data_IF_384477754282
#
_entry.id   IF_384477754282
#
_cell.length_a   1.000
_cell.length_b   1.000
_cell.length_c   1.000
_cell.angle_alpha   90.00
_cell.angle_beta   90.00
_cell.angle_gamma   90.00
#
_symmetry.space_group_name_H-M   'P 1'
#
loop_
_entity.id
_entity.type
_entity.pdbx_description
1 polymer ?
#
# COMPACT_ATOMS: atom_id res chain seq x y z
N UNK A 1 13.19 14.26 30.65
CA UNK A 1 13.43 13.39 29.37
C UNK A 1 12.41 12.62 28.66
N UNK A 2 12.26 12.72 27.95
CA UNK A 2 11.12 12.33 26.79
C UNK A 2 12.36 10.96 26.74
N UNK A 3 11.42 9.82 27.14
CA UNK A 3 11.74 8.42 27.04
C UNK A 3 11.87 8.17 25.17
N UNK A 4 12.88 8.05 24.30
CA UNK A 4 13.19 7.86 23.21
C UNK A 4 12.47 6.62 22.84
N UNK A 5 10.59 7.34 21.84
CA UNK A 5 9.83 6.38 21.89
C UNK A 5 10.31 5.68 20.48
N UNK A 6 10.57 4.65 20.91
CA UNK A 6 11.30 3.87 19.38
C UNK A 6 9.61 3.08 18.93
N UNK A 7 9.50 3.03 17.76
CA UNK A 7 8.35 2.90 16.84
C UNK A 7 8.21 1.99 15.64
N UNK A 8 9.49 1.87 14.98
CA UNK A 8 9.82 1.64 14.08
C UNK A 8 11.29 0.82 14.37
N UNK A 9 11.16 -1.01 14.98
CA UNK A 9 12.24 -1.70 15.20
C UNK A 9 11.86 -3.26 15.21
N UNK A 10 11.99 -3.28 13.47
CA UNK A 10 12.04 -4.86 13.25
C UNK A 10 12.98 -5.77 12.43
N UNK A 11 13.51 -6.63 13.27
CA UNK A 11 14.70 -7.03 12.73
C UNK A 11 14.67 -8.52 12.44
N UNK A 12 13.73 -8.91 12.14
CA UNK A 12 13.16 -10.90 12.48
C UNK A 12 11.74 -10.66 11.88
N UNK A 13 11.60 -11.57 11.07
CA UNK A 13 9.70 -12.58 11.14
C UNK A 13 9.27 -12.99 12.58
N UNK A 14 10.17 -13.57 13.70
CA UNK A 14 9.70 -14.05 14.44
C UNK A 14 9.85 -13.67 15.89
N UNK A 15 10.05 -12.89 16.41
CA UNK A 15 9.58 -12.04 17.68
C UNK A 15 8.72 -11.28 17.93
N UNK A 16 7.77 -11.01 18.94
CA UNK A 16 6.32 -10.44 19.08
C UNK A 16 6.09 -9.15 18.31
N UNK A 17 5.33 -9.86 17.74
CA UNK A 17 4.67 -8.17 17.09
C UNK A 17 4.10 -7.64 17.86
N UNK A 18 4.56 -6.19 18.07
CA UNK A 18 3.44 -5.27 19.15
C UNK A 18 3.13 -4.08 18.70
N UNK A 19 3.71 -3.86 17.01
CA UNK A 19 2.91 -2.84 16.32
C UNK A 19 2.75 -2.68 14.73
N UNK A 20 1.39 -2.94 13.86
CA UNK A 20 1.63 -3.16 12.93
C UNK A 20 0.56 -2.18 11.94
N UNK A 21 0.74 -2.24 10.84
CA UNK A 21 -0.15 -1.41 9.75
C UNK A 21 -1.15 -2.48 9.14
N UNK A 22 -2.43 -2.31 9.21
CA UNK A 22 -3.25 -2.82 8.28
C UNK A 22 -3.82 -2.10 7.63
N UNK A 23 -4.06 -2.27 5.92
CA UNK A 23 -4.97 -1.94 5.05
C UNK A 23 -6.41 -1.43 5.08
N UNK A 24 -6.55 -0.62 4.11
CA UNK A 24 -8.01 -0.26 4.33
C UNK A 24 -8.52 -0.73 2.73
N UNK A 25 -9.40 -0.90 2.50
CA UNK A 25 -10.15 -1.18 1.30
C UNK A 25 -10.95 -0.38 0.94
N UNK A 26 -10.93 1.13 1.56
CA UNK A 26 -11.93 2.62 1.20
C UNK A 26 -11.02 2.93 -0.38
N UNK A 27 -12.27 3.04 -1.24
CA UNK A 27 -11.97 3.74 -2.47
C UNK A 27 -11.05 2.51 -3.54
N UNK A 28 -10.54 1.87 -3.54
CA UNK A 28 -10.15 0.12 -4.44
C UNK A 28 -11.12 0.41 -5.58
N UNK A 29 -10.28 0.73 -6.72
CA UNK A 29 -10.42 0.73 -8.16
C UNK A 29 -10.22 -0.82 -8.40
N UNK A 30 -10.78 -1.16 -9.86
CA UNK A 30 -10.29 -2.10 -10.58
C UNK A 30 -9.42 -1.11 -11.51
N UNK A 31 -8.01 -1.43 -11.82
CA UNK A 31 -6.84 -0.87 -12.47
C UNK A 31 -7.67 -0.92 -14.09
N UNK A 32 -7.07 -0.28 -14.85
CA UNK A 32 -7.40 -0.10 -16.29
C UNK A 32 -6.44 -0.85 -17.10
N UNK A 33 -6.25 -1.25 -17.96
CA UNK A 33 -5.16 -2.52 -19.16
C UNK A 33 -4.20 -1.16 -18.73
N UNK A 34 -3.25 -2.21 -18.76
CA UNK A 34 -1.47 -1.58 -18.74
C UNK A 34 -1.04 -3.34 -19.28
N UNK A 35 -0.13 -3.12 -19.79
CA UNK A 35 0.89 -4.20 -19.81
C UNK A 35 0.96 -4.85 -18.98
N UNK A 36 1.26 -4.64 -17.82
CA UNK A 36 1.97 -6.00 -16.33
C UNK A 36 0.45 -6.54 -15.86
N UNK A 37 -0.65 -5.92 -16.29
CA UNK A 37 -2.00 -6.69 -15.90
C UNK A 37 -2.70 -6.99 -16.70
N UNK A 38 -2.40 -6.82 -18.29
CA UNK A 38 -2.50 -7.82 -19.59
C UNK A 38 -2.11 -8.94 -19.92
N UNK A 39 -0.98 -9.11 -19.35
CA UNK A 39 -0.16 -10.21 -19.11
C UNK A 39 -0.25 -11.33 -18.22
N UNK A 40 -1.37 -11.28 -17.32
CA UNK A 40 -2.24 -11.71 -16.12
C UNK A 40 -3.39 -12.19 -16.20
N UNK A 41 -4.01 -11.15 -16.87
CA UNK A 41 -5.80 -11.12 -17.06
C UNK A 41 -6.06 -12.19 -18.19
N UNK A 42 -6.54 -13.42 -18.07
CA UNK A 42 -6.55 -13.64 -19.25
C UNK A 42 -7.83 -13.09 -20.62
N UNK A 43 -7.54 -13.26 -21.95
CA UNK A 43 -8.14 -12.27 -22.93
C UNK A 43 -9.50 -12.74 -23.38
N UNK A 44 -10.07 -13.85 -22.81
CA UNK A 44 -11.15 -14.00 -22.67
C UNK A 44 -11.82 -13.44 -21.49
N UNK A 45 -11.16 -12.64 -20.61
CA UNK A 45 -11.70 -12.95 -19.47
C UNK A 45 -12.56 -11.51 -19.39
N UNK A 46 -13.98 -11.63 -18.96
CA UNK A 46 -14.96 -9.96 -18.85
C UNK A 46 -14.47 -9.17 -18.05
N UNK A 47 -13.60 -9.06 -17.23
CA UNK A 47 -12.88 -8.30 -16.45
C UNK A 47 -11.79 -7.44 -17.60
N UNK A 48 -11.36 -7.85 -18.90
CA UNK A 48 -10.41 -7.43 -19.64
C UNK A 48 -10.67 -5.99 -20.04
N UNK A 49 -10.55 -4.89 -19.76
CA UNK A 49 -10.56 -3.73 -20.42
C UNK A 49 -11.58 -2.81 -19.28
N UNK A 50 -11.96 -3.63 -18.18
CA UNK A 50 -13.09 -2.83 -17.52
C UNK A 50 -11.96 -2.01 -15.96
N UNK A 51 -12.73 -0.78 -15.80
CA UNK A 51 -12.08 0.14 -14.77
C UNK A 51 -12.43 0.66 -14.16
N UNK A 52 -12.47 1.42 -12.84
CA UNK A 52 -12.86 1.75 -11.95
C UNK A 52 -12.86 1.96 -10.32
N UNK A 53 -14.29 2.28 -9.97
CA UNK A 53 -14.16 1.90 -8.71
C UNK A 53 -14.96 0.59 -8.17
N UNK A 54 -14.52 -0.34 -7.40
CA UNK A 54 -15.02 -1.21 -6.92
C UNK A 54 -16.79 -1.46 -6.18
N UNK A 55 -17.75 -2.29 -6.26
CA UNK A 55 -18.36 -1.65 -6.19
C UNK A 55 -18.76 -2.14 -4.71
N UNK A 56 -19.66 -0.54 -3.62
CA UNK A 56 -19.60 -0.78 -2.37
C UNK A 56 -20.24 -1.97 -1.50
N UNK A 57 -20.50 -2.95 -1.93
CA UNK A 57 -20.39 -4.01 -1.09
C UNK A 57 -19.43 -4.93 -0.99
N UNK A 58 -18.40 -5.19 -1.78
CA UNK A 58 -16.97 -5.64 -2.10
C UNK A 58 -15.94 -4.56 -1.51
N UNK A 59 -16.39 -3.14 -1.10
CA UNK A 59 -15.79 -2.34 -0.24
C UNK A 59 -15.86 -2.59 1.00
N UNK A 60 -16.99 -2.96 1.26
CA UNK A 60 -17.67 -3.09 3.08
C UNK A 60 -17.47 -4.20 3.51
N UNK A 61 -17.35 -5.40 2.50
CA UNK A 61 -17.11 -6.63 3.04
C UNK A 61 -15.57 -7.14 3.36
N UNK A 62 -15.13 -6.32 2.46
CA UNK A 62 -12.77 -6.59 2.44
C UNK A 62 -12.79 -5.63 3.65
N UNK A 63 -13.48 -4.43 4.02
CA UNK A 63 -13.14 -3.47 5.43
C UNK A 63 -13.89 -4.18 6.46
N UNK A 64 -15.18 -5.14 6.44
CA UNK A 64 -15.34 -5.96 7.99
C UNK A 64 -14.31 -6.84 8.01
N UNK A 65 -13.80 -7.79 7.28
CA UNK A 65 -12.56 -8.43 7.37
C UNK A 65 -11.07 -7.75 7.47
N UNK A 66 -10.85 -6.63 7.03
CA UNK A 66 -9.72 -6.20 7.78
C UNK A 66 -9.88 -5.73 9.04
N UNK A 67 -11.18 -4.74 9.40
CA UNK A 67 -11.34 -4.64 10.72
C UNK A 67 -11.41 -5.90 11.52
N UNK A 68 -12.66 -7.18 11.33
CA UNK A 68 -12.16 -8.01 12.33
C UNK A 68 -10.89 -8.47 13.15
N UNK A 69 -9.61 -8.40 11.49
CA UNK A 69 -8.34 -8.71 11.78
C UNK A 69 -7.56 -7.93 12.76
N UNK A 70 -8.51 -6.33 12.49
CA UNK A 70 -7.27 -5.62 13.32
C UNK A 70 -7.98 -5.83 15.18
N UNK A 71 -8.91 -5.92 15.08
CA UNK A 71 -9.59 -6.05 16.34
C UNK A 71 -8.98 -7.41 16.84
N UNK A 72 -8.59 -8.77 16.24
CA UNK A 72 -8.25 -9.64 16.80
C UNK A 72 -7.04 -9.36 17.71
N UNK A 73 -6.00 -8.32 16.53
CA UNK A 73 -4.43 -8.35 16.64
C UNK A 73 -4.67 -7.35 18.31
N UNK A 74 -5.59 -6.25 18.12
CA UNK A 74 -5.62 -5.31 19.07
C UNK A 74 -6.10 -6.25 20.78
N UNK A 75 -7.28 -7.00 20.45
CA UNK A 75 -7.16 -8.10 21.66
C UNK A 75 -6.06 -8.57 21.87
N UNK A 76 -4.92 -8.91 21.37
CA UNK A 76 -3.98 -9.43 21.45
C UNK A 76 -2.71 -8.29 22.06
N UNK A 77 -2.99 -7.12 22.10
CA UNK A 77 -2.22 -5.98 22.93
C UNK A 77 -1.42 -5.82 21.88
N UNK A 78 -1.74 -5.83 20.15
CA UNK A 78 -1.07 -5.43 19.79
C UNK A 78 -1.46 -4.11 19.06
N UNK A 79 -0.95 -3.33 19.10
CA UNK A 79 -0.87 -1.47 17.98
C UNK A 79 -1.02 -1.48 17.00
N UNK A 80 -2.57 -1.58 16.56
CA UNK A 80 -2.72 -1.43 14.81
C UNK A 80 -2.85 0.20 14.29
N UNK A 81 -2.14 0.38 13.18
CA UNK A 81 -2.46 1.67 12.45
C UNK A 81 -2.84 1.21 11.53
N UNK A 82 -3.69 2.50 10.41
CA UNK A 82 -4.27 2.24 9.45
C UNK A 82 -3.88 3.86 8.30
N UNK A 83 -3.92 3.30 7.04
CA UNK A 83 -3.29 3.98 6.26
C UNK A 83 -4.49 5.13 6.27
N UNK A 84 -4.06 6.77 5.23
CA UNK A 84 -5.72 7.24 4.98
C UNK A 84 -5.55 7.07 3.48
N UNK A 85 -6.79 6.57 3.26
CA UNK A 85 -7.16 6.46 1.46
C UNK A 85 -6.93 7.81 0.89
N UNK A 86 -6.50 7.76 -0.47
CA UNK A 86 -6.43 8.87 -1.27
C UNK A 86 -7.70 8.85 -2.18
N UNK A 87 -7.86 9.45 -2.90
CA UNK A 87 -8.99 9.31 -4.55
C UNK A 87 -8.05 8.77 -5.06
N UNK A 88 -8.57 7.28 -5.04
CA UNK A 88 -8.03 6.38 -6.51
C UNK A 88 -8.48 5.87 -7.86
N UNK A 89 -9.62 6.88 -7.81
CA UNK A 89 -10.57 7.04 -9.31
C UNK A 89 -9.83 7.87 -9.82
N UNK A 90 -8.85 8.20 -10.18
CA UNK A 90 -8.26 9.54 -11.18
C UNK A 90 -7.50 8.70 -11.26
N UNK A 91 -6.95 9.62 -12.91
CA UNK A 91 -6.10 9.51 -13.80
C UNK A 91 -5.09 10.27 -13.08
N UNK A 92 -3.91 9.12 -13.35
CA UNK A 92 -2.40 9.66 -12.93
C UNK A 92 -1.45 9.84 -13.90
N UNK A 93 -0.15 10.32 -13.78
CA UNK A 93 0.69 9.91 -15.00
C UNK A 93 2.21 10.86 -14.24
N UNK A 94 3.12 10.26 -14.92
CA UNK A 94 4.28 10.17 -14.88
C UNK A 94 4.82 11.01 -16.65
N UNK A 95 6.27 11.55 -16.85
CA UNK A 95 6.67 11.41 -17.89
C UNK A 95 6.63 10.47 -18.95
N UNK A 96 6.47 9.13 -18.28
CA UNK A 96 6.66 7.85 -19.30
C UNK A 96 5.24 6.98 -19.71
N UNK A 97 4.08 7.61 -19.23
CA UNK A 97 2.85 7.03 -19.19
C UNK A 97 1.75 7.79 -18.23
N UNK A 98 0.50 7.13 -18.73
CA UNK A 98 -1.09 7.26 -18.07
C UNK A 98 -1.06 6.35 -17.37
N UNK A 99 -1.81 6.29 -16.60
CA UNK A 99 -2.95 5.07 -15.74
C UNK A 99 -4.59 6.18 -15.23
N UNK A 100 -5.67 5.43 -15.72
CA UNK A 100 -7.00 5.83 -16.04
C UNK A 100 -7.19 5.50 -13.84
N UNK A 101 -7.00 4.48 -13.49
CA UNK A 101 -6.95 4.64 -12.62
C UNK A 101 -5.55 4.21 -11.22
N UNK A 102 -5.81 4.57 -9.87
CA UNK A 102 -4.79 3.60 -9.00
C UNK A 102 -5.39 2.27 -8.69
N UNK A 103 -5.11 1.78 -8.12
CA UNK A 103 -5.47 0.68 -7.48
C UNK A 103 -6.44 0.60 -6.19
N UNK A 104 -5.29 0.70 -4.40
CA UNK A 104 -5.69 0.86 -3.54
C UNK A 104 -5.09 1.12 -2.25
N UNK A 105 -5.23 0.70 -1.04
CA UNK A 105 -4.17 0.40 -0.13
C UNK A 105 -4.68 -0.64 0.68
N UNK A 106 -4.71 -2.09 0.42
CA UNK A 106 -4.93 -3.01 1.06
C UNK A 106 -3.89 -3.36 1.65
N UNK A 107 -2.65 -3.75 0.63
CA UNK A 107 -1.77 -4.38 1.02
C UNK A 107 -0.52 -3.85 1.45
N UNK A 108 -0.45 -3.51 2.95
CA UNK A 108 1.17 -2.20 3.12
C UNK A 108 2.00 -2.79 2.60
N UNK A 109 2.58 -4.25 2.92
CA UNK A 109 3.51 -5.01 3.14
C UNK A 109 4.02 -4.93 1.53
N UNK A 110 3.59 -4.83 0.41
CA UNK A 110 3.49 -4.51 -1.11
C UNK A 110 4.40 -3.23 -1.04
N UNK A 111 4.31 -2.50 -0.88
CA UNK A 111 4.44 -0.87 -0.87
C UNK A 111 5.88 -0.43 -0.12
N UNK A 112 5.53 -1.09 1.30
CA UNK A 112 6.20 -0.68 2.91
C UNK A 112 7.28 -2.07 2.90
N UNK A 113 8.60 -1.80 2.95
CA UNK A 113 9.75 -2.87 3.78
C UNK A 113 10.02 -2.49 4.73
N UNK A 114 10.05 -2.99 5.94
CA UNK A 114 10.38 -2.66 7.13
C UNK A 114 11.66 -3.32 7.76
N UNK A 115 13.08 -2.69 7.56
CA UNK A 115 14.32 -3.16 8.14
C UNK A 115 14.63 -3.02 9.42
N UNK A 116 15.24 -3.06 10.24
CA UNK A 116 15.49 -2.88 11.82
C UNK A 116 14.29 -1.36 12.44
N UNK A 117 15.28 -0.55 11.80
CA UNK A 117 14.47 0.97 12.23
C UNK A 117 14.35 1.83 11.16
N UNK A 118 14.61 0.90 9.86
CA UNK A 118 13.99 1.66 8.67
C UNK A 118 12.62 0.89 8.26
N UNK A 119 12.08 2.36 7.25
CA UNK A 119 11.07 2.03 6.84
C UNK A 119 11.18 2.24 5.43
N UNK A 120 11.25 1.58 4.23
CA UNK A 120 11.63 2.03 2.40
C UNK A 120 10.55 1.56 1.99
N UNK A 121 9.75 2.81 1.33
CA UNK A 121 8.91 2.63 0.19
C UNK A 121 9.54 2.30 -0.76
N UNK A 122 8.74 0.73 -1.22
CA UNK A 122 8.93 -0.30 -2.16
C UNK A 122 9.04 0.29 -3.58
N UNK A 123 9.50 -0.26 -4.51
CA UNK A 123 8.98 0.13 -5.85
C UNK A 123 7.24 -1.34 -6.15
N UNK A 124 6.74 -0.49 -7.14
CA UNK A 124 5.72 -0.90 -7.90
C UNK A 124 5.97 -1.99 -9.33
N UNK A 125 5.95 -2.86 -9.70
CA UNK A 125 5.90 -3.15 -11.33
C UNK A 125 4.70 -2.92 -11.92
N UNK A 126 3.45 -2.50 -11.57
CA UNK A 126 2.09 -2.07 -11.63
C UNK A 126 2.06 -0.37 -11.78
N UNK A 127 1.64 0.19 -12.71
CA UNK A 127 1.64 2.08 -13.17
C UNK A 127 0.49 2.21 -12.43
N UNK A 128 -0.67 1.31 -12.38
CA UNK A 128 -2.11 2.07 -10.93
C UNK A 128 -1.43 1.40 -9.59
N UNK A 129 -0.15 1.06 -9.08
CA UNK A 129 0.15 0.90 -7.49
C UNK A 129 0.74 1.62 -7.54
N UNK A 130 1.66 2.56 -8.16
CA UNK A 130 3.04 3.23 -8.82
C UNK A 130 2.42 4.48 -7.29
N UNK A 131 1.77 4.82 -7.05
CA UNK A 131 1.50 5.91 -5.65
C UNK A 131 0.79 5.56 -4.92
N UNK A 132 -0.04 4.26 -4.16
CA UNK A 132 0.11 3.75 -2.96
C UNK A 132 1.02 3.98 -1.97
N UNK A 133 1.78 4.02 -2.12
CA UNK A 133 2.74 4.91 -1.02
C UNK A 133 2.43 5.98 0.01
N UNK A 134 1.61 6.82 -1.35
CA UNK A 134 1.00 8.14 -0.67
C UNK A 134 -0.42 8.31 0.70
N UNK A 135 -0.87 7.30 0.41
CA UNK A 135 -1.78 6.64 1.43
C UNK A 135 -1.21 6.09 2.80
N UNK A 136 0.01 6.22 2.69
CA UNK A 136 1.02 5.47 4.32
C UNK A 136 2.08 6.99 4.50
N UNK A 137 1.66 7.94 3.71
CA UNK A 137 2.92 8.97 3.74
C UNK A 137 2.27 9.79 5.21
N UNK A 138 1.34 10.01 5.54
CA UNK A 138 0.89 10.90 6.85
C UNK A 138 1.20 10.18 7.62
N UNK A 139 1.24 8.52 7.88
CA UNK A 139 1.28 7.97 9.29
C UNK A 139 3.00 7.85 9.36
N UNK A 140 3.71 7.73 8.38
CA UNK A 140 5.26 7.19 8.85
C UNK A 140 5.80 8.56 8.84
N UNK A 141 5.04 9.95 8.41
CA UNK A 141 5.56 11.51 9.27
C UNK A 141 5.36 11.28 10.71
N UNK A 142 4.34 10.67 11.01
CA UNK A 142 3.86 10.99 12.30
C UNK A 142 4.76 10.46 13.40
N UNK A 143 5.12 8.79 12.61
CA UNK A 143 6.26 7.54 13.20
C UNK A 143 7.83 8.44 13.34
N UNK A 144 7.95 9.13 12.22
CA UNK A 144 9.63 9.77 11.75
C UNK A 144 9.79 10.81 12.69
N UNK A 145 8.54 11.83 12.94
CA UNK A 145 8.36 12.85 14.06
C UNK A 145 8.56 12.70 15.30
N UNK A 146 8.10 11.11 15.67
CA UNK A 146 7.96 10.63 17.42
C UNK A 146 9.01 9.53 17.66
N UNK A 147 9.42 9.39 16.76
CA UNK A 147 10.77 7.89 16.96
C UNK A 147 12.13 8.80 15.79
N UNK A 148 13.45 8.99 16.66
CA UNK A 148 14.67 10.22 16.55
C UNK A 148 15.55 9.26 15.70
N UNK A 149 15.25 7.98 16.13
CA UNK A 149 15.79 6.59 15.16
C UNK A 149 15.47 5.99 13.82
N UNK A 150 14.24 6.30 13.76
CA UNK A 150 13.51 5.80 12.42
C UNK A 150 14.35 6.81 11.28
N UNK A 151 14.24 5.63 10.48
CA UNK A 151 14.80 6.34 9.42
C UNK A 151 13.51 5.53 7.75
N UNK A 152 13.67 6.68 7.05
CA UNK A 152 12.46 6.52 6.03
C UNK A 152 13.40 6.94 4.51
N UNK A 153 13.25 6.04 3.39
CA UNK A 153 13.64 5.91 2.16
C UNK A 153 12.70 5.73 1.28
N UNK A 154 12.86 6.16 0.28
CA UNK A 154 12.38 5.45 -1.08
C UNK A 154 12.93 4.81 -1.74
N UNK A 155 12.95 3.88 -2.15
CA UNK A 155 13.71 3.24 -3.80
C UNK A 155 13.36 3.83 -4.85
N UNK A 156 14.82 3.61 -5.41
CA UNK A 156 14.92 3.78 -6.83
C UNK A 156 13.57 3.38 -7.82
N UNK A 157 12.61 4.46 -8.14
CA UNK A 157 11.91 3.90 -8.69
C UNK A 157 11.62 3.91 -10.25
N UNK A 158 11.34 2.12 -10.71
CA UNK A 158 11.73 1.98 -12.18
C UNK A 158 10.83 3.19 -13.33
N UNK A 159 11.46 2.99 -14.28
CA UNK A 159 10.28 4.11 -15.30
C UNK A 159 9.08 3.39 -15.73
N UNK A 160 8.86 2.20 -15.87
CA UNK A 160 7.56 1.40 -16.63
C UNK A 160 7.21 1.99 -17.46
N UNK A 161 8.15 1.99 -18.62
CA UNK A 161 7.44 2.18 -19.94
C UNK A 161 7.60 0.45 -20.72
N UNK A 162 6.75 1.45 -21.64
CA UNK A 162 6.26 -0.39 -22.29
C UNK A 162 7.36 -1.01 -22.77
N UNK A 163 8.47 -1.02 -23.12
CA UNK A 163 10.27 -1.46 -23.44
C UNK A 163 10.23 -1.91 -21.98
N UNK A 164 9.90 -1.81 -20.38
CA UNK A 164 10.02 -2.50 -19.78
C UNK A 164 9.64 -3.93 -19.14
N UNK A 165 8.26 -4.28 -20.42
CA UNK A 165 7.55 -5.41 -20.06
C UNK A 165 7.76 -6.13 -21.32
N UNK A 166 8.76 -6.63 -21.32
CA UNK A 166 9.10 -7.75 -22.73
C UNK A 166 9.17 -9.29 -22.04
#
# INVERSE_FOLDING_TARGET
MNSDKIIVNSWNEWDPLKHVIVGKADGTCIPASEPALDAKVPEDSDMRGQFGPRTKDSIDKANQLLDDFSNMLVKRGIKVDRPDPINFNQKTSTPDWDAETMFGCMPPRDVLLTVGNEILEATMSYRCRWFEYLCYRPLLQKYYNSDPNMRHESAPKPRLTDKDYR
#
